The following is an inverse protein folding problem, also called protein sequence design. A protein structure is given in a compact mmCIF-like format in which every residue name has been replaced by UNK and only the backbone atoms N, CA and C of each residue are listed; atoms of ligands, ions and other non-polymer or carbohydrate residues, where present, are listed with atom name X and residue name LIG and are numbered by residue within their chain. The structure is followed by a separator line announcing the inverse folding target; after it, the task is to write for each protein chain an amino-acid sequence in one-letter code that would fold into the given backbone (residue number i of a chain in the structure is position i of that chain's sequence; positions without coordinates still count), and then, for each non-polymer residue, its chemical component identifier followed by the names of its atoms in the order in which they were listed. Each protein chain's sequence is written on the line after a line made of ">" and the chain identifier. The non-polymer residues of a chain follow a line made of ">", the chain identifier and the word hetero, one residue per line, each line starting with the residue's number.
data_IF_253983198782
#
_entry.id   IF_253983198782
#
_cell.length_a   1.000
_cell.length_b   1.000
_cell.length_c   1.000
_cell.angle_alpha   90.00
_cell.angle_beta   90.00
_cell.angle_gamma   90.00
#
_symmetry.space_group_name_H-M   'P 1'
#
loop_
_entity.id
_entity.type
_entity.pdbx_description
1 polymer ?
#
# COMPACT_ATOMS: atom_id res chain seq x y z
N UNK A 1 4.54 -14.05 23.02
CA UNK A 1 5.32 -13.80 21.78
C UNK A 1 4.10 -13.48 20.92
N UNK A 2 3.51 -12.46 20.23
CA UNK A 2 2.49 -12.47 20.00
C UNK A 2 2.71 -13.55 18.43
N UNK A 3 1.20 -13.36 17.96
CA UNK A 3 1.32 -14.50 16.37
C UNK A 3 1.16 -13.54 15.39
N UNK A 4 1.66 -13.96 14.48
CA UNK A 4 2.20 -13.83 13.20
C UNK A 4 0.78 -14.31 12.18
N UNK A 5 -0.11 -13.09 11.69
CA UNK A 5 -0.72 -13.29 10.79
C UNK A 5 -0.68 -12.30 8.94
N UNK A 6 -0.84 -13.21 8.53
CA UNK A 6 -0.87 -13.07 7.22
C UNK A 6 -2.33 -12.64 6.21
N UNK A 7 -2.63 -11.31 5.80
CA UNK A 7 -3.55 -10.37 5.49
C UNK A 7 -3.78 -10.63 3.84
N UNK A 8 -4.44 -11.55 3.57
CA UNK A 8 -4.97 -11.17 1.96
C UNK A 8 -6.47 -10.08 1.74
N UNK A 9 -5.97 -9.85 0.19
CA UNK A 9 -6.71 -8.43 -0.28
C UNK A 9 -8.27 -8.42 -0.14
N UNK A 10 -8.70 -9.65 -0.10
CA UNK A 10 -9.83 -9.49 0.78
C UNK A 10 -10.38 -8.75 2.37
N UNK A 11 -9.73 -9.52 2.75
CA UNK A 11 -9.80 -9.02 4.17
C UNK A 11 -9.20 -7.19 4.56
N UNK A 12 -8.72 -7.05 3.70
CA UNK A 12 -8.24 -5.31 3.78
C UNK A 12 -9.39 -5.04 3.53
N UNK A 13 -9.82 -5.30 2.36
CA UNK A 13 -10.83 -3.95 1.39
C UNK A 13 -11.91 -4.26 2.23
N UNK A 14 -11.90 -5.72 2.70
CA UNK A 14 -13.72 -5.87 3.59
C UNK A 14 -14.00 -4.98 4.92
N UNK A 15 -12.86 -4.85 5.40
CA UNK A 15 -12.10 -4.05 6.29
C UNK A 15 -12.15 -2.50 6.04
N UNK A 16 -11.83 -1.78 4.99
CA UNK A 16 -11.96 -0.66 4.71
C UNK A 16 -13.58 -0.14 3.94
N UNK A 17 -13.78 -1.23 2.94
CA UNK A 17 -14.98 -0.32 2.49
C UNK A 17 -16.40 -0.47 3.04
N UNK A 18 -15.99 -1.88 4.23
CA UNK A 18 -17.09 -2.32 5.18
C UNK A 18 -18.81 -2.78 4.46
N UNK A 19 -18.71 -2.98 2.89
CA UNK A 19 -20.25 -3.50 2.04
C UNK A 19 -20.58 -4.88 2.67
N UNK A 20 -19.89 -5.39 3.60
CA UNK A 20 -20.00 -6.91 3.71
C UNK A 20 -19.61 -6.79 5.21
N UNK A 21 -21.02 -6.84 6.14
CA UNK A 21 -21.04 -6.44 7.42
C UNK A 21 -20.59 -7.22 8.14
N UNK A 22 -20.67 -8.57 7.94
CA UNK A 22 -19.98 -9.77 8.89
C UNK A 22 -18.46 -9.84 8.24
N UNK A 23 -17.90 -10.20 7.28
CA UNK A 23 -16.55 -9.71 6.83
C UNK A 23 -15.83 -8.75 7.57
N UNK A 24 -16.57 -7.59 7.52
CA UNK A 24 -15.79 -6.04 8.13
C UNK A 24 -16.11 -6.35 9.92
N UNK A 25 -17.27 -7.15 10.34
CA UNK A 25 -16.47 -6.69 11.70
C UNK A 25 -15.64 -8.04 12.21
N UNK A 26 -15.29 -9.24 11.58
CA UNK A 26 -14.57 -10.11 11.65
C UNK A 26 -12.99 -9.63 11.03
N UNK A 27 -12.52 -8.68 10.33
CA UNK A 27 -11.51 -7.92 9.98
C UNK A 27 -11.18 -7.06 11.14
N UNK A 28 -12.20 -6.54 11.92
CA UNK A 28 -12.31 -5.65 12.60
C UNK A 28 -12.04 -6.12 14.13
N UNK A 29 -12.41 -7.28 14.37
CA UNK A 29 -11.87 -8.23 15.08
C UNK A 29 -10.31 -8.24 15.25
N UNK A 30 -9.80 -8.45 13.71
CA UNK A 30 -8.09 -9.12 13.61
C UNK A 30 -7.87 -7.65 14.10
N UNK A 31 -7.87 -6.57 13.47
CA UNK A 31 -6.96 -5.38 13.86
C UNK A 31 -7.33 -4.92 15.28
N UNK A 32 -8.34 -5.12 15.61
CA UNK A 32 -8.56 -5.17 16.89
C UNK A 32 -7.92 -5.75 18.24
N UNK A 33 -7.42 -7.26 17.88
CA UNK A 33 -6.43 -8.11 18.61
C UNK A 33 -5.07 -7.56 18.25
N UNK A 34 -4.42 -6.78 16.80
CA UNK A 34 -3.09 -6.11 16.38
C UNK A 34 -3.41 -4.87 17.50
N UNK A 35 -4.40 -4.24 17.71
CA UNK A 35 -3.95 -2.70 18.45
C UNK A 35 -3.76 -3.56 20.31
N UNK A 36 -4.12 -4.23 20.48
CA UNK A 36 -3.79 -5.02 21.67
C UNK A 36 -2.79 -5.40 22.24
N UNK A 37 -1.70 -5.61 20.91
CA UNK A 37 -0.86 -6.45 20.89
C UNK A 37 -0.95 -8.09 21.25
N UNK A 38 -1.67 -8.21 20.68
CA UNK A 38 -2.01 -9.84 20.60
C UNK A 38 -1.78 -10.79 19.37
N UNK A 39 -1.71 -10.11 18.41
CA UNK A 39 -1.12 -10.51 17.19
C UNK A 39 -0.54 -9.36 16.33
N UNK A 40 0.70 -9.82 15.47
CA UNK A 40 1.35 -8.80 14.74
C UNK A 40 0.36 -9.05 13.26
N UNK A 41 0.18 -8.54 12.45
CA UNK A 41 -0.41 -8.93 11.17
C UNK A 41 0.77 -8.14 9.48
N UNK A 42 1.15 -8.97 9.31
CA UNK A 42 1.97 -8.99 8.02
C UNK A 42 1.30 -9.20 7.11
N UNK A 43 1.44 -7.76 6.27
CA UNK A 43 0.97 -7.39 4.82
C UNK A 43 2.05 -7.72 3.61
N UNK A 44 1.97 -7.91 2.76
CA UNK A 44 2.98 -8.83 1.56
C UNK A 44 3.05 -7.21 0.81
N UNK A 45 4.21 -6.79 0.12
CA UNK A 45 3.97 -5.31 -0.45
C UNK A 45 3.22 -5.84 -2.32
N UNK A 46 2.83 -7.25 -2.38
CA UNK A 46 1.80 -7.47 -3.65
C UNK A 46 0.46 -7.40 -3.26
N UNK A 47 0.25 -7.54 -2.22
CA UNK A 47 -1.14 -7.35 -1.08
C UNK A 47 -1.70 -5.99 -1.27
N UNK A 48 -0.19 -4.94 -0.51
CA UNK A 48 -0.67 -3.85 -1.01
C UNK A 48 -1.36 -3.17 -2.38
N UNK A 49 -0.04 -3.64 -3.12
CA UNK A 49 -0.40 -3.60 -4.70
C UNK A 49 -1.78 -3.34 -5.12
N UNK A 50 -2.25 -4.52 -4.70
CA UNK A 50 -3.79 -5.27 -5.21
C UNK A 50 -4.46 -4.93 -4.56
N UNK A 51 -4.76 -4.31 -3.23
CA UNK A 51 -5.26 -3.49 -2.27
C UNK A 51 -5.40 -2.17 -3.53
N UNK A 52 -4.76 -1.58 -3.80
CA UNK A 52 -4.82 0.10 -4.35
C UNK A 52 -5.27 -0.23 -5.54
N UNK A 53 -5.22 -1.04 -5.90
CA UNK A 53 -5.74 -1.57 -7.99
C UNK A 53 -7.32 -1.98 -7.83
N UNK A 54 -7.59 -2.81 -6.18
CA UNK A 54 -8.85 -2.89 -6.18
C UNK A 54 -10.04 -1.68 -5.53
N UNK A 55 -9.21 -0.71 -4.59
CA UNK A 55 -10.24 0.36 -4.06
C UNK A 55 -10.00 1.44 -5.63
N UNK A 56 -9.60 1.28 -6.28
CA UNK A 56 -9.69 2.35 -7.24
C UNK A 56 -10.06 1.93 -8.50
N UNK A 57 -9.98 0.21 -9.25
CA UNK A 57 -10.36 0.25 -10.47
C UNK A 57 -12.06 -0.41 -9.84
N UNK A 58 -12.03 -1.04 -8.87
CA UNK A 58 -13.42 -1.89 -8.62
C UNK A 58 -14.62 -0.72 -7.67
N UNK A 59 -14.23 -0.17 -6.52
CA UNK A 59 -15.04 0.54 -5.58
C UNK A 59 -14.60 2.10 -6.24
N UNK A 60 -13.71 3.03 -6.92
CA UNK A 60 -13.54 3.58 -7.65
C UNK A 60 -13.16 4.83 -6.82
N UNK A 61 -12.67 4.91 -5.63
CA UNK A 61 -12.80 5.80 -4.42
C UNK A 61 -11.23 6.09 -5.00
N UNK A 62 -11.53 8.04 -4.30
CA UNK A 62 -10.35 8.55 -4.59
C UNK A 62 -8.95 8.25 -4.36
N UNK A 63 -8.04 8.36 -4.73
CA UNK A 63 -6.56 8.14 -5.33
C UNK A 63 -6.05 9.05 -3.26
N UNK A 64 -5.92 9.91 -3.22
CA UNK A 64 -5.84 10.79 -1.79
C UNK A 64 -6.85 9.60 -0.55
N UNK A 65 -7.62 9.18 -0.74
CA UNK A 65 -8.46 8.48 0.38
C UNK A 65 -8.04 7.26 0.20
N UNK A 66 -7.67 6.74 -0.90
CA UNK A 66 -6.66 5.04 -1.04
C UNK A 66 -5.26 5.41 -0.33
N UNK A 67 -4.56 6.20 -1.02
CA UNK A 67 -3.14 6.13 -0.06
C UNK A 67 -3.80 6.83 1.71
N UNK A 68 -4.51 7.31 2.05
CA UNK A 68 -4.70 7.88 3.12
C UNK A 68 -4.90 6.42 4.36
N UNK A 69 -5.83 6.40 3.27
CA UNK A 69 -6.62 4.28 4.09
C UNK A 69 -5.33 3.72 4.31
N UNK A 70 -4.37 3.31 3.37
CA UNK A 70 -3.54 2.21 3.90
C UNK A 70 -2.34 2.68 4.16
N UNK A 71 -1.90 3.70 4.09
CA UNK A 71 -0.96 4.34 4.37
C UNK A 71 -1.43 4.53 6.48
N UNK A 72 -2.70 4.12 6.75
CA UNK A 72 -2.74 4.79 8.57
C UNK A 72 -2.58 3.47 8.32
N UNK A 73 -2.76 2.16 8.03
CA UNK A 73 -2.59 1.07 7.71
C UNK A 73 -1.38 0.10 8.30
N UNK A 74 -0.96 0.57 7.27
CA UNK A 74 0.58 0.09 7.48
C UNK A 74 1.31 0.75 8.06
N UNK A 75 1.20 1.70 9.01
CA UNK A 75 1.97 2.68 9.64
C UNK A 75 1.40 2.26 11.08
N UNK A 76 0.33 1.45 11.05
CA UNK A 76 -0.26 0.83 12.64
C UNK A 76 0.77 0.20 13.08
N UNK A 77 0.85 0.35 14.61
CA UNK A 77 1.65 -0.17 15.17
C UNK A 77 0.95 -1.96 15.02
N UNK A 78 2.26 -2.76 15.22
CA UNK A 78 2.14 -4.08 15.17
C UNK A 78 1.45 -5.11 13.61
N UNK A 79 1.56 -3.85 12.73
CA UNK A 79 1.20 -3.86 11.38
C UNK A 79 2.92 -4.13 10.36
N UNK A 80 3.18 -5.11 9.97
CA UNK A 80 4.61 -5.23 9.37
C UNK A 80 4.65 -5.30 7.75
N UNK A 81 5.41 -4.86 7.21
CA UNK A 81 5.23 -4.90 5.52
C UNK A 81 6.58 -4.39 5.51
N UNK A 82 6.99 -5.67 4.03
CA UNK A 82 8.56 -5.42 3.87
C UNK A 82 9.03 -3.61 3.01
N UNK A 83 9.95 -2.76 3.39
CA UNK A 83 9.99 -1.85 2.90
C UNK A 83 8.62 -0.63 3.59
N UNK A 84 8.30 -0.56 4.89
CA UNK A 84 7.25 0.17 4.93
C UNK A 84 7.14 2.10 4.53
N UNK A 85 8.95 2.01 5.11
CA UNK A 85 8.79 3.61 4.47
C UNK A 85 8.65 3.88 2.76
N UNK A 86 9.43 2.84 2.03
CA UNK A 86 9.16 3.03 0.32
C UNK A 86 7.66 2.99 0.12
N UNK A 87 7.36 1.79 0.84
CA UNK A 87 5.81 1.62 0.53
C UNK A 87 5.09 3.35 0.91
N UNK A 88 5.19 4.00 2.29
CA UNK A 88 4.86 5.11 2.43
C UNK A 88 4.74 6.56 1.46
N UNK A 89 6.04 6.63 1.09
CA UNK A 89 6.66 6.97 0.05
C UNK A 89 6.25 6.81 -1.31
N UNK A 90 5.45 5.69 -1.82
CA UNK A 90 5.02 5.23 -3.09
C UNK A 90 3.16 5.76 -3.07
N UNK A 91 2.41 5.83 -1.94
CA UNK A 91 1.42 6.28 -1.52
C UNK A 91 1.38 7.31 -1.48
N UNK A 92 2.57 8.57 -1.32
CA UNK A 92 2.60 9.80 -1.08
C UNK A 92 2.47 10.31 -2.86
N UNK A 93 3.56 9.32 -3.89
CA UNK A 93 3.85 9.95 -4.98
C UNK A 93 2.46 9.67 -5.81
N UNK A 94 1.90 8.16 -5.33
CA UNK A 94 0.33 7.97 -5.56
C UNK A 94 -0.62 8.94 -5.97
N UNK A 95 -1.22 9.69 -4.37
CA UNK A 95 -2.17 10.23 -4.38
C UNK A 95 -1.52 12.01 -5.07
N UNK A 96 -0.29 12.71 -5.29
CA UNK A 96 -0.13 13.62 -5.51
C UNK A 96 0.22 13.38 -7.50
N UNK A 97 -0.30 12.07 -8.27
CA UNK A 97 0.03 12.15 -9.39
C UNK A 97 -1.00 11.36 -9.96
N UNK A 98 -1.11 11.60 -11.29
CA UNK A 98 -1.87 9.74 -11.63
C UNK A 98 -0.88 8.43 -12.56
N UNK A 99 -0.02 8.69 -11.99
CA UNK A 99 1.10 7.81 -12.39
C UNK A 99 0.50 6.33 -11.41
N UNK A 100 0.08 5.18 -12.41
CA UNK A 100 0.15 3.97 -11.93
C UNK A 100 0.77 3.49 -10.08
N UNK A 101 0.44 2.75 -9.32
CA UNK A 101 1.13 2.72 -7.84
C UNK A 101 2.13 1.83 -7.87
N UNK A 102 2.32 1.13 -9.04
CA UNK A 102 3.61 -0.15 -9.15
C UNK A 102 4.67 0.78 -9.42
N UNK A 103 4.83 1.77 -10.17
CA UNK A 103 5.31 2.70 -11.03
C UNK A 103 5.41 3.74 -9.87
N UNK A 104 5.12 3.90 -9.27
CA UNK A 104 5.16 4.91 -7.75
C UNK A 104 5.91 4.22 -6.88
N UNK A 105 5.94 2.82 -6.78
CA UNK A 105 6.50 2.12 -5.82
C UNK A 105 8.09 2.32 -6.56
N UNK A 106 7.98 1.42 -7.97
CA UNK A 106 9.28 1.71 -8.61
C UNK A 106 10.24 3.02 -7.91
N UNK A 107 9.23 4.21 -8.30
CA UNK A 107 10.06 5.52 -8.32
C UNK A 107 10.54 5.34 -7.04
N UNK A 108 9.58 5.22 -6.17
CA UNK A 108 9.69 5.23 -4.38
C UNK A 108 11.30 4.56 -3.96
N UNK A 109 11.47 3.48 -4.93
CA UNK A 109 12.44 2.36 -4.65
C UNK A 109 13.88 2.83 -5.13
N UNK A 110 13.69 3.57 -6.15
CA UNK A 110 14.59 3.86 -6.99
C UNK A 110 15.19 5.05 -6.44
N UNK A 111 14.32 6.08 -5.73
CA UNK A 111 14.98 7.27 -5.08
C UNK A 111 15.42 6.77 -4.08
N UNK A 112 15.21 5.72 -3.40
CA UNK A 112 15.68 5.57 -1.44
C UNK A 112 16.83 4.44 -1.93
N UNK A 113 16.85 3.96 -2.94
CA UNK A 113 18.17 3.15 -3.39
C UNK A 113 19.54 3.65 -3.95
N UNK A 114 19.17 5.13 -4.49
CA UNK A 114 19.86 5.84 -5.37
C UNK A 114 20.30 5.23 -6.85
N UNK A 115 19.05 4.54 -7.60
CA UNK A 115 19.54 3.65 -8.34
C UNK A 115 18.33 4.04 -9.44
N UNK A 116 18.86 3.90 -10.86
CA UNK A 116 18.34 4.43 -12.21
C UNK A 116 17.05 3.44 -12.06
N UNK A 117 16.09 3.82 -12.81
CA UNK A 117 15.19 3.20 -13.57
C UNK A 117 15.58 3.01 -15.03
N UNK A 118 15.79 1.48 -15.40
CA UNK A 118 15.24 1.21 -17.24
C UNK A 118 13.81 1.40 -17.51
N UNK A 119 13.37 2.34 -18.18
CA UNK A 119 12.12 2.27 -19.06
C UNK A 119 11.74 3.17 -20.15
N UNK A 120 10.63 2.32 -20.89
CA UNK A 120 9.84 3.43 -21.71
C UNK A 120 9.53 4.08 -21.46
N UNK A 121 8.31 4.50 -20.35
CA UNK A 121 7.62 5.03 -19.89
C UNK A 121 7.70 6.04 -19.50
N UNK A 122 7.43 7.60 -20.11
CA UNK A 122 7.42 8.97 -19.73
C UNK A 122 6.96 9.03 -18.34
N UNK A 123 6.08 8.08 -17.91
CA UNK A 123 5.69 8.53 -16.09
C UNK A 123 6.46 8.59 -15.31
N UNK A 124 7.54 8.38 -15.91
CA UNK A 124 8.86 8.33 -14.32
C UNK A 124 9.34 9.66 -14.55
N UNK A 125 9.19 10.43 -15.85
CA UNK A 125 9.94 11.56 -16.13
C UNK A 125 9.03 12.53 -14.79
N UNK A 126 8.02 12.37 -14.22
CA UNK A 126 7.34 13.38 -13.17
C UNK A 126 7.69 13.46 -12.20
N UNK A 127 8.59 12.51 -11.66
CA UNK A 127 9.40 12.63 -10.46
C UNK A 127 10.87 12.57 -10.42
N UNK A 128 10.93 13.98 -10.35
CA UNK A 128 12.20 14.79 -10.44
C UNK A 128 13.62 14.43 -10.04
N UNK A 129 13.02 13.66 -8.46
CA UNK A 129 14.16 13.19 -7.35
C UNK A 129 14.38 11.19 -8.08
N UNK A 130 14.21 10.87 -9.16
CA UNK A 130 14.40 9.62 -9.88
C UNK A 130 14.99 9.96 -11.22
N UNK A 131 16.55 9.14 -11.44
CA UNK A 131 16.74 8.96 -12.97
C UNK A 131 16.25 8.28 -13.53
N UNK A 132 16.08 8.10 -15.10
CA UNK A 132 15.77 6.67 -15.94
C UNK A 132 16.74 7.18 -16.85
N UNK A 133 17.05 6.22 -17.44
CA UNK A 133 17.58 5.22 -17.80
C UNK A 133 17.11 5.06 -19.58
N UNK A 134 17.04 5.45 -20.77
CA UNK A 134 16.31 5.04 -22.29
C UNK A 134 17.29 3.98 -22.44
N UNK A 135 17.02 3.66 -23.21
CA UNK A 135 17.88 2.13 -24.19
C UNK A 135 17.37 2.69 -25.43
#
# INVERSE_FOLDING_TARGET
>A
MSKRTLLDTNLIVRYLVQDQEKQAKAAGRLFDACDRGDVVIVVLPAILAECVFVLESFYQHPRGDIASALGRLISCPGVEIVGAAIHLDALDRYRKSKVHFVDCLIAATAAAEDTPIASFDRDFRKFPDVRVQTQ
#
